data_IF_492153753689
#
_entry.id   IF_492153753689
#
_cell.length_a   1.000
_cell.length_b   1.000
_cell.length_c   1.000
_cell.angle_alpha   90.00
_cell.angle_beta   90.00
_cell.angle_gamma   90.00
#
_symmetry.space_group_name_H-M   'P 1'
#
loop_
_entity.id
_entity.type
_entity.pdbx_description
1 polymer ?
#
# COMPACT_ATOMS: atom_id res chain seq x y z
N UNK A 1 11.00 30.02 6.25
CA UNK A 1 10.79 29.49 5.53
C UNK A 1 10.32 29.47 5.06
N UNK A 2 10.20 29.22 5.44
CA UNK A 2 10.16 28.68 4.41
C UNK A 2 9.37 28.00 5.32
N UNK A 3 9.39 28.01 5.10
CA UNK A 3 8.98 27.13 4.79
C UNK A 3 8.23 26.86 5.10
N UNK A 4 8.29 27.40 5.75
CA UNK A 4 7.56 27.18 5.64
C UNK A 4 6.91 26.88 5.55
N UNK A 5 6.48 27.38 5.37
CA UNK A 5 6.19 27.27 5.18
C UNK A 5 5.07 27.11 4.89
N UNK A 6 5.50 26.14 4.84
CA UNK A 6 5.05 25.51 4.57
C UNK A 6 4.39 25.41 4.96
N UNK A 7 3.93 25.03 5.18
CA UNK A 7 3.18 24.48 5.86
C UNK A 7 2.37 24.92 6.21
N UNK A 8 2.12 25.07 6.32
CA UNK A 8 0.48 25.49 6.65
C UNK A 8 -0.15 25.69 6.00
N UNK A 9 -0.02 25.35 5.67
CA UNK A 9 -0.89 25.28 4.69
C UNK A 9 -1.70 23.99 5.04
N UNK A 10 -1.72 24.05 6.25
CA UNK A 10 -2.44 23.16 6.86
C UNK A 10 -3.82 22.50 6.05
N UNK A 11 -4.33 22.07 6.39
CA UNK A 11 -5.53 21.15 5.87
C UNK A 11 -5.48 21.73 4.45
N UNK A 12 -4.99 21.62 3.74
CA UNK A 12 -5.12 21.80 2.34
C UNK A 12 -5.59 20.15 1.82
N UNK A 13 -6.55 20.18 0.24
CA UNK A 13 -6.99 19.06 0.31
C UNK A 13 -5.99 17.96 -0.01
N UNK A 14 -4.92 18.54 0.16
CA UNK A 14 -3.61 17.00 -0.29
C UNK A 14 -2.73 16.27 0.76
N UNK A 15 -4.10 16.79 1.72
CA UNK A 15 -3.77 15.76 3.43
C UNK A 15 -3.89 14.65 2.81
N UNK A 16 -5.10 14.33 2.14
CA UNK A 16 -5.45 12.44 1.76
C UNK A 16 -3.98 11.55 1.35
N UNK A 17 -3.00 12.81 0.21
CA UNK A 17 -1.98 12.32 -0.55
C UNK A 17 -1.03 12.30 0.58
N UNK A 18 -0.53 12.83 1.34
CA UNK A 18 0.30 12.28 2.60
C UNK A 18 0.49 10.60 2.93
N UNK A 19 1.74 10.30 3.08
CA UNK A 19 1.75 9.24 3.55
C UNK A 19 3.18 9.16 4.79
N UNK A 20 2.35 8.81 5.71
CA UNK A 20 3.14 9.24 7.44
C UNK A 20 3.78 7.27 7.87
N UNK A 21 4.56 7.72 8.27
CA UNK A 21 5.43 7.01 8.91
C UNK A 21 5.00 5.83 9.93
N UNK A 22 3.59 6.23 10.51
CA UNK A 22 2.89 5.57 11.30
C UNK A 22 2.33 4.46 10.30
N UNK A 23 1.78 4.65 8.71
CA UNK A 23 1.81 4.05 8.35
C UNK A 23 2.59 2.85 7.56
N UNK A 24 3.48 2.90 7.69
CA UNK A 24 4.09 2.20 6.83
C UNK A 24 4.50 0.47 8.25
N UNK A 25 4.42 -0.41 6.73
CA UNK A 25 4.42 -1.71 7.66
C UNK A 25 5.86 -1.83 7.94
N UNK A 26 6.22 -2.07 8.96
CA UNK A 26 7.85 -2.08 9.07
C UNK A 26 8.12 -3.12 10.22
N UNK A 27 9.32 -3.99 10.73
CA UNK A 27 9.73 -4.93 11.27
C UNK A 27 9.66 -6.49 10.76
N UNK A 28 10.73 -6.92 10.47
CA UNK A 28 10.54 -8.53 10.01
C UNK A 28 9.48 -9.28 11.14
N UNK A 29 9.24 -9.42 12.01
CA UNK A 29 8.44 -9.86 12.13
C UNK A 29 6.86 -9.53 11.95
N UNK A 30 6.57 -8.10 11.52
CA UNK A 30 5.13 -8.34 11.06
C UNK A 30 5.57 -8.44 9.60
N UNK A 31 6.26 -8.67 8.97
CA UNK A 31 6.28 -9.04 7.41
C UNK A 31 6.59 -10.65 7.18
N UNK A 32 6.56 -11.42 7.94
CA UNK A 32 7.16 -12.81 8.33
C UNK A 32 5.29 -13.20 9.04
N UNK A 33 4.86 -12.17 9.86
CA UNK A 33 3.09 -12.79 10.07
C UNK A 33 2.43 -12.77 8.97
N UNK A 34 2.62 -11.64 7.95
CA UNK A 34 1.90 -11.30 6.75
C UNK A 34 1.91 -12.28 6.00
N UNK A 35 3.87 -12.50 5.65
CA UNK A 35 3.72 -13.75 4.51
C UNK A 35 3.02 -14.64 4.93
N UNK A 36 2.85 -15.33 6.00
CA UNK A 36 2.70 -16.84 6.70
C UNK A 36 0.84 -16.90 6.57
N UNK A 37 -0.18 -15.77 6.27
CA UNK A 37 -1.47 -16.39 6.49
C UNK A 37 -2.03 -14.95 5.68
N UNK A 38 -1.66 -14.96 4.61
CA UNK A 38 -2.20 -13.41 3.76
C UNK A 38 -2.62 -13.77 2.60
N UNK A 39 -3.31 -13.27 1.81
CA UNK A 39 -4.10 -13.54 0.61
C UNK A 39 -3.40 -12.50 -0.67
N UNK A 40 -3.37 -13.47 -1.55
CA UNK A 40 -2.45 -13.15 -2.67
C UNK A 40 -3.36 -12.31 -3.90
N UNK A 41 -3.62 -11.12 -4.45
CA UNK A 41 -3.93 -10.46 -5.40
C UNK A 41 -2.64 -10.00 -6.57
N UNK A 42 -3.05 -10.20 -7.70
CA UNK A 42 -2.24 -10.12 -8.64
C UNK A 42 -2.53 -8.82 -10.04
N UNK A 43 -1.35 -8.41 -10.28
CA UNK A 43 -1.84 -7.75 -11.85
C UNK A 43 -0.45 -8.05 -12.23
N UNK A 44 -0.02 -7.09 -13.40
CA UNK A 44 0.92 -7.57 -14.84
C UNK A 44 2.35 -7.36 -13.99
N UNK A 45 2.49 -6.58 -13.27
CA UNK A 45 4.00 -6.24 -13.03
C UNK A 45 4.34 -6.16 -11.15
N UNK A 46 2.91 -6.42 -10.89
CA UNK A 46 2.96 -5.99 -9.11
C UNK A 46 2.55 -6.92 -8.67
N UNK A 47 2.53 -7.56 -7.36
CA UNK A 47 1.54 -8.75 -6.63
C UNK A 47 1.24 -7.46 -5.01
N UNK A 48 0.31 -7.99 -4.83
CA UNK A 48 0.00 -7.30 -3.69
C UNK A 48 -1.07 -8.34 -2.41
N UNK A 49 0.09 -8.69 -1.20
CA UNK A 49 -0.51 -9.62 -0.48
C UNK A 49 -1.38 -8.85 1.00
N UNK A 50 -2.32 -9.36 1.43
CA UNK A 50 -2.99 -8.42 2.33
C UNK A 50 -3.64 -9.34 3.58
N UNK A 51 -3.99 -8.80 4.39
CA UNK A 51 -4.39 -9.72 5.60
C UNK A 51 -5.13 -8.58 6.76
N UNK A 52 -6.47 -9.18 6.94
CA UNK A 52 -7.13 -8.38 7.96
C UNK A 52 -7.28 -8.68 9.15
N UNK A 53 -7.68 -8.02 10.25
CA UNK A 53 -7.32 -8.35 11.70
C UNK A 53 -8.57 -7.68 12.56
N UNK A 54 -9.42 -8.44 13.01
CA UNK A 54 -11.32 -7.32 13.24
C UNK A 54 -10.39 -6.69 14.74
N UNK A 55 -9.46 -6.55 14.64
CA UNK A 55 -9.28 -5.20 15.80
C UNK A 55 -8.46 -4.15 14.91
N UNK A 56 -9.08 -2.98 14.78
CA UNK A 56 -8.57 -1.61 14.88
C UNK A 56 -7.36 -1.77 15.70
N UNK A 57 -7.16 -1.91 16.40
CA UNK A 57 -5.60 -1.30 16.92
C UNK A 57 -4.53 -1.84 16.32
N UNK A 58 -4.66 -3.08 15.79
CA UNK A 58 -3.40 -3.33 14.92
C UNK A 58 -3.08 -2.51 13.43
N UNK A 59 -4.20 -1.09 13.40
CA UNK A 59 -3.97 -0.22 12.07
C UNK A 59 -4.27 -0.94 10.72
N UNK A 60 -4.24 0.10 9.87
CA UNK A 60 -3.85 -0.11 8.57
C UNK A 60 -2.65 0.31 8.74
N UNK A 61 -1.81 -0.97 7.87
CA UNK A 61 -0.15 -0.96 7.46
C UNK A 61 0.04 -1.05 5.80
N UNK A 62 0.86 -0.42 5.15
CA UNK A 62 1.12 -0.57 4.03
C UNK A 62 2.81 -1.01 3.72
N UNK A 63 3.46 -1.92 3.30
CA UNK A 63 4.64 -1.84 3.13
C UNK A 63 4.71 -2.20 1.36
N UNK A 64 6.41 -1.89 0.69
CA UNK A 64 6.37 -1.73 -0.35
C UNK A 64 8.21 -2.81 -0.40
N UNK A 65 7.64 -4.21 -1.42
CA UNK A 65 9.34 -4.63 -1.72
C UNK A 65 9.20 -4.81 -3.16
N UNK A 66 10.80 -4.93 -3.27
CA UNK A 66 10.98 -4.63 -4.93
C UNK A 66 12.25 -6.28 -4.12
N UNK A 67 11.89 -7.42 -4.92
CA UNK A 67 12.99 -8.54 -3.98
C UNK A 67 14.05 -8.42 -4.65
N UNK A 68 15.09 -9.49 -4.42
CA UNK A 68 16.33 -9.32 -4.92
C UNK A 68 17.00 -10.08 -5.99
N UNK A 69 15.87 -10.69 -6.90
CA UNK A 69 15.24 -11.35 -7.85
C UNK A 69 15.66 -10.51 -8.93
N UNK A 70 14.91 -9.43 -9.05
CA UNK A 70 14.54 -8.19 -9.66
C UNK A 70 15.47 -7.58 -10.36
N UNK A 71 16.83 -7.16 -9.88
CA UNK A 71 17.92 -6.24 -10.19
C UNK A 71 18.48 -5.98 -9.32
N UNK A 72 19.84 -4.73 -9.34
CA UNK A 72 20.62 -4.52 -8.54
C UNK A 72 19.68 -3.56 -7.56
N UNK A 73 20.53 -2.90 -6.32
CA UNK A 73 20.07 -2.63 -5.55
C UNK A 73 19.61 -1.19 -6.14
N UNK A 74 20.07 0.23 -7.24
CA UNK A 74 19.91 1.16 -7.49
C UNK A 74 18.39 0.32 -8.10
N UNK A 75 18.60 -0.26 -8.48
CA UNK A 75 17.06 -0.90 -9.56
C UNK A 75 15.68 -0.69 -8.44
N UNK A 76 16.23 -1.62 -7.32
CA UNK A 76 15.18 -2.34 -6.40
C UNK A 76 14.71 -0.34 -5.58
N UNK A 77 15.80 0.19 -5.35
CA UNK A 77 15.36 1.03 -4.43
C UNK A 77 14.06 2.10 -5.40
N UNK A 78 15.01 2.63 -6.68
CA UNK A 78 14.04 3.00 -7.29
C UNK A 78 12.58 2.26 -7.58
N UNK A 79 12.37 1.03 -7.80
CA UNK A 79 11.17 0.39 -8.07
C UNK A 79 10.07 0.92 -6.66
N UNK A 80 10.64 0.90 -5.55
CA UNK A 80 10.29 0.76 -4.11
C UNK A 80 9.69 1.97 -4.53
N UNK A 81 10.68 3.03 -4.43
CA UNK A 81 10.44 4.59 -4.80
C UNK A 81 8.70 4.69 -5.58
N UNK A 82 8.78 4.45 -6.74
CA UNK A 82 7.60 4.27 -7.59
C UNK A 82 6.58 3.73 -7.03
N UNK A 83 6.87 2.42 -6.41
CA UNK A 83 5.44 1.49 -5.84
C UNK A 83 5.08 2.47 -4.80
N UNK A 84 5.96 3.27 -3.73
CA UNK A 84 5.28 3.94 -3.08
C UNK A 84 4.90 5.09 -3.52
N UNK A 85 5.46 6.03 -4.53
CA UNK A 85 4.54 7.14 -5.07
C UNK A 85 3.59 7.18 -5.50
N UNK A 86 3.20 5.62 -6.37
CA UNK A 86 1.92 5.32 -7.04
C UNK A 86 1.07 5.07 -5.72
N UNK A 87 0.81 4.66 -4.78
CA UNK A 87 0.37 4.04 -3.67
C UNK A 87 0.12 5.53 -2.74
N UNK A 88 1.02 6.64 -2.59
CA UNK A 88 0.65 7.64 -2.23
C UNK A 88 -0.57 8.29 -2.63
N UNK A 89 -0.15 8.29 -4.07
CA UNK A 89 -1.58 9.28 -4.82
C UNK A 89 -3.02 8.96 -4.70
N UNK A 90 -2.45 7.30 -4.63
CA UNK A 90 -3.94 6.85 -4.88
C UNK A 90 -4.58 6.05 -3.76
N UNK A 91 -4.11 6.16 -2.26
CA UNK A 91 -4.13 5.36 -1.54
C UNK A 91 -5.72 5.55 -0.95
N UNK A 92 -6.42 6.65 -1.76
CA UNK A 92 -7.99 7.18 -0.74
C UNK A 92 -8.70 5.92 -1.86
N UNK A 93 -8.11 4.72 -2.48
CA UNK A 93 -9.23 3.79 -3.06
C UNK A 93 -9.27 3.08 -1.41
N UNK A 94 -8.86 2.64 -0.84
CA UNK A 94 -9.09 2.38 0.68
C UNK A 94 -9.29 3.22 1.72
N UNK A 95 -7.91 4.05 1.71
CA UNK A 95 -8.00 4.84 2.97
C UNK A 95 -9.47 5.35 3.55
N UNK A 96 -10.18 5.69 2.15
CA UNK A 96 -12.12 6.50 2.91
C UNK A 96 -13.00 5.56 2.82
N UNK A 97 -12.58 4.01 2.68
CA UNK A 97 -13.52 3.22 3.07
C UNK A 97 -13.95 3.04 4.62
N UNK A 98 -14.99 3.54 5.09
CA UNK A 98 -15.35 3.12 6.71
C UNK A 98 -15.12 1.79 7.00
N UNK A 99 -15.57 0.59 6.13
CA UNK A 99 -15.31 -0.39 6.50
C UNK A 99 -13.61 -0.42 7.45
N UNK A 100 -13.07 0.31 7.15
CA UNK A 100 -11.52 -0.28 7.67
C UNK A 100 -10.81 0.80 8.99
N UNK A 101 -12.15 1.61 9.34
CA UNK A 101 -12.05 1.97 10.82
C UNK A 101 -12.12 1.05 11.38
N UNK A 102 -12.99 0.09 11.39
CA UNK A 102 -13.88 -0.83 12.68
C UNK A 102 -12.27 -2.16 12.54
N UNK A 103 -11.92 -1.97 11.51
CA UNK A 103 -10.37 -3.45 11.45
C UNK A 103 -9.13 -3.50 11.60
N UNK A 104 -8.24 -3.93 11.58
CA UNK A 104 -6.57 -3.59 11.17
C UNK A 104 -6.49 -4.28 9.74
N UNK A 105 -5.26 -3.81 9.06
CA UNK A 105 -5.18 -4.18 7.26
C UNK A 105 -3.57 -3.78 7.08
N UNK A 106 -3.30 -5.40 7.15
CA UNK A 106 -1.71 -4.79 6.56
C UNK A 106 -1.53 -5.60 5.26
N UNK A 107 -0.74 -4.65 4.42
CA UNK A 107 -0.41 -5.04 3.06
C UNK A 107 0.51 -4.56 2.11
N UNK A 108 1.07 -5.75 1.39
CA UNK A 108 2.66 -4.76 0.68
C UNK A 108 2.45 -5.66 -0.75
N UNK A 109 3.34 -4.60 -1.52
CA UNK A 109 3.05 -4.14 -2.79
C UNK A 109 4.46 -4.67 -3.10
N UNK A 110 4.76 -5.83 -4.26
CA UNK A 110 5.84 -6.50 -4.51
C UNK A 110 5.63 -6.76 -5.77
N UNK A 111 7.05 -5.51 -6.07
CA UNK A 111 7.33 -5.79 -7.95
C UNK A 111 7.84 -7.03 -8.12
N UNK A 112 7.44 -7.51 -9.36
CA UNK A 112 7.61 -9.06 -10.00
C UNK A 112 9.20 -9.10 -11.08
N UNK A 113 9.08 -7.08 -11.50
CA UNK A 113 10.38 -6.77 -12.49
C UNK A 113 10.96 -5.12 -12.08
N UNK A 114 11.88 -5.25 -12.62
CA UNK A 114 12.36 -4.03 -12.27
C UNK A 114 11.90 -3.00 -13.84
N UNK A 115 12.76 -2.01 -13.81
CA UNK A 115 12.53 -1.28 -15.19
C UNK A 115 11.08 -0.81 -15.39
N UNK A 116 10.31 -0.73 -14.33
CA UNK A 116 9.24 -0.01 -14.92
C UNK A 116 8.96 1.42 -15.14
N UNK A 117 7.96 2.11 -15.29
CA UNK A 117 7.61 3.04 -15.53
C UNK A 117 6.66 4.03 -14.39
N UNK A 118 6.53 5.17 -14.16
CA UNK A 118 6.02 5.43 -13.28
C UNK A 118 4.11 4.98 -13.77
N UNK A 119 3.57 5.10 -14.85
CA UNK A 119 2.39 4.83 -15.60
C UNK A 119 2.45 3.50 -15.14
N UNK A 120 3.07 2.82 -15.51
CA UNK A 120 2.68 1.27 -15.17
C UNK A 120 2.33 1.03 -14.30
N UNK A 121 3.54 1.24 -13.01
CA UNK A 121 3.58 0.95 -11.57
C UNK A 121 2.04 1.76 -10.97
N UNK A 122 1.54 2.71 -11.56
CA UNK A 122 0.69 3.18 -11.22
C UNK A 122 -0.82 2.34 -11.30
N UNK A 123 -0.60 1.97 -12.58
CA UNK A 123 -2.01 1.35 -13.88
C UNK A 123 -2.54 0.04 -12.75
N UNK A 124 -0.86 -0.76 -12.46
CA UNK A 124 -1.12 -1.76 -11.18
C UNK A 124 -1.44 -1.72 -9.57
N UNK A 125 -0.95 -0.72 -9.29
CA UNK A 125 -1.20 -0.16 -7.79
C UNK A 125 -2.48 0.13 -7.68
N UNK A 126 -3.14 0.92 -9.00
CA UNK A 126 -4.69 1.71 -8.70
C UNK A 126 -5.74 -0.17 -9.17
N UNK A 127 -4.94 -0.80 -9.88
CA UNK A 127 -5.92 -2.36 -10.58
C UNK A 127 -5.83 -2.92 -8.73
N UNK A 128 -4.89 -2.91 -8.12
CA UNK A 128 -4.65 -3.48 -6.87
C UNK A 128 -5.19 -3.30 -5.70
N UNK A 129 -5.79 -2.06 -6.08
CA UNK A 129 -6.40 -1.08 -4.64
C UNK A 129 -7.60 -1.47 -4.77
N UNK A 130 -7.86 -1.35 -6.27
CA UNK A 130 -9.51 -1.73 -6.28
C UNK A 130 -10.57 -3.54 -6.13
N UNK A 131 -8.98 -4.23 -6.56
CA UNK A 131 -9.29 -5.42 -6.37
C UNK A 131 -9.39 -5.58 -4.82
N UNK A 132 -8.69 -4.97 -3.75
CA UNK A 132 -8.80 -5.00 -2.68
C UNK A 132 -9.84 -4.63 -1.90
N UNK A 133 -10.00 -3.04 -2.23
CA UNK A 133 -11.48 -3.02 -1.94
C UNK A 133 -12.71 -3.48 -2.26
N UNK A 134 -12.63 -3.99 -3.69
CA UNK A 134 -14.14 -5.09 -3.70
C UNK A 134 -13.65 -6.19 -3.05
N UNK A 135 -12.66 -7.04 -2.15
CA UNK A 135 -12.37 -7.60 -1.25
C UNK A 135 -12.75 -7.16 0.50
N UNK A 136 -12.58 -6.12 0.49
CA UNK A 136 -13.05 -5.61 1.85
C UNK A 136 -14.37 -5.05 2.11
N UNK A 137 -15.02 -4.80 0.60
CA UNK A 137 -16.06 -5.21 0.74
C UNK A 137 -17.70 -5.92 0.77
N UNK A 138 -17.00 -6.57 -0.17
CA UNK A 138 -17.81 -7.92 -0.43
C UNK A 138 -17.99 -8.48 1.30
N UNK A 139 -19.44 -8.88 1.23
CA UNK A 139 -19.53 -9.47 2.28
C UNK A 139 -19.89 -10.99 1.86
N UNK A 140 -19.62 -11.97 2.43
CA UNK A 140 -19.82 -13.27 2.55
C UNK A 140 -21.17 -13.14 2.49
N UNK A 141 -21.78 -13.85 1.97
CA UNK A 141 -23.11 -14.27 1.37
C UNK A 141 -24.15 -14.99 2.85
N UNK A 142 -24.91 -14.51 2.82
CA UNK A 142 -25.67 -14.68 4.74
C UNK A 142 -26.15 -16.41 4.78
N UNK A 143 -26.17 -17.23 3.56
CA UNK A 143 -26.54 -18.13 3.60
C UNK A 143 -26.10 -19.18 3.98
#
# INVERSE_FOLDING_TARGET
MREKERSNLTDSPDRRFTLSKSHILRGRRNFEELFSSSSLLTSKEVNLRYTTYPNADRNVLVGFIAPKKIGKAVQRIRTKRLLREAYRVNQHIITELPEITEMGLHYVFMAKQADLTFDMVERNVTDLLKQLRSKLTSKPSPI
#
